data_IF_701278959658
#
_entry.id   IF_701278959658
#
_cell.length_a   1.000
_cell.length_b   1.000
_cell.length_c   1.000
_cell.angle_alpha   90.00
_cell.angle_beta   90.00
_cell.angle_gamma   90.00
#
_symmetry.space_group_name_H-M   'P 1'
#
loop_
_entity.id
_entity.type
_entity.pdbx_description
1 polymer ?
#
# COMPACT_ATOMS: atom_id res chain seq x y z
N UNK A 1 26.23 27.20 -16.90
CA UNK A 1 25.21 27.18 -16.02
C UNK A 1 24.15 26.63 -16.46
N UNK A 2 23.24 25.36 -16.70
CA UNK A 2 22.22 25.06 -17.46
C UNK A 2 21.19 25.40 -16.48
N UNK A 3 19.77 26.53 -16.25
CA UNK A 3 19.13 26.90 -15.75
C UNK A 3 17.77 25.74 -16.23
N UNK A 4 17.19 24.73 -15.56
CA UNK A 4 16.13 23.84 -16.00
C UNK A 4 14.88 24.84 -15.72
N UNK A 5 14.56 25.55 -16.09
CA UNK A 5 13.09 26.39 -15.45
C UNK A 5 12.04 25.49 -15.86
N UNK A 6 11.38 24.78 -14.58
CA UNK A 6 10.97 24.48 -14.77
C UNK A 6 9.33 25.34 -15.26
N UNK A 7 8.36 24.62 -16.17
CA UNK A 7 7.08 25.82 -16.70
C UNK A 7 6.34 25.85 -15.16
N UNK A 8 6.05 27.22 -14.96
CA UNK A 8 5.32 27.89 -14.20
C UNK A 8 3.97 26.82 -13.51
N UNK A 9 3.39 26.52 -13.02
CA UNK A 9 2.11 25.97 -12.76
C UNK A 9 0.92 26.91 -12.79
N UNK A 10 0.33 26.35 -13.68
CA UNK A 10 -0.52 27.39 -14.19
C UNK A 10 -1.35 27.39 -13.12
N UNK A 11 -1.86 26.76 -12.35
CA UNK A 11 -2.96 25.90 -11.52
C UNK A 11 -2.63 24.96 -10.13
N UNK A 12 -2.53 25.24 -9.18
CA UNK A 12 -2.29 24.30 -7.86
C UNK A 12 -2.81 23.25 -8.40
N UNK A 13 -2.44 22.03 -7.31
CA UNK A 13 -2.60 20.79 -7.45
C UNK A 13 -4.10 21.23 -6.43
N UNK A 14 -5.45 20.18 -6.90
CA UNK A 14 -6.28 20.27 -5.72
C UNK A 14 -6.01 20.05 -4.11
N UNK A 15 -4.67 18.73 -4.18
CA UNK A 15 -5.07 18.62 -2.91
C UNK A 15 -3.51 18.64 -2.83
N UNK A 16 -2.74 19.21 -1.36
CA UNK A 16 -1.09 19.42 -0.84
C UNK A 16 -1.48 18.48 -0.12
N UNK A 17 -0.01 17.85 -0.17
CA UNK A 17 0.40 17.00 1.11
C UNK A 17 1.74 17.13 1.49
N UNK A 18 1.89 17.64 2.90
CA UNK A 18 3.02 18.03 3.79
C UNK A 18 3.04 16.43 4.68
N UNK A 19 4.50 16.55 4.57
CA UNK A 19 5.50 15.77 5.61
C UNK A 19 5.53 16.67 6.78
N UNK A 20 4.69 16.26 7.97
CA UNK A 20 5.41 16.95 9.10
C UNK A 20 6.93 16.63 9.60
N UNK A 21 7.82 17.91 10.19
CA UNK A 21 9.29 17.72 10.37
C UNK A 21 9.36 16.90 11.82
N UNK A 22 8.45 16.46 12.44
CA UNK A 22 8.37 15.58 13.94
C UNK A 22 7.61 14.01 13.48
N UNK A 23 8.52 13.58 13.71
CA UNK A 23 8.10 12.26 14.13
C UNK A 23 7.01 12.15 15.00
N UNK A 24 5.74 11.68 14.96
CA UNK A 24 4.21 11.91 15.62
C UNK A 24 3.94 10.70 16.65
N UNK A 25 4.51 9.37 16.17
CA UNK A 25 4.25 8.28 16.99
C UNK A 25 5.87 7.15 17.07
N UNK A 26 5.73 6.98 18.24
CA UNK A 26 6.88 6.41 18.74
C UNK A 26 6.22 4.77 19.16
N UNK A 27 6.03 3.96 18.63
CA UNK A 27 5.72 2.51 18.37
C UNK A 27 6.58 1.08 18.30
N UNK A 28 6.04 -0.28 19.25
CA UNK A 28 6.90 -0.84 18.67
C UNK A 28 6.35 -1.65 17.87
N UNK A 29 7.32 -2.28 16.44
CA UNK A 29 6.52 -2.74 15.70
C UNK A 29 7.60 -4.19 15.46
N UNK A 30 7.26 -5.38 16.15
CA UNK A 30 8.06 -6.41 16.19
C UNK A 30 9.16 -6.31 17.26
N UNK A 31 8.88 -4.88 18.41
CA UNK A 31 10.06 -4.86 19.52
C UNK A 31 10.81 -4.00 18.66
N UNK A 32 10.98 -3.40 17.83
CA UNK A 32 11.47 -2.46 17.27
C UNK A 32 10.97 -1.14 17.58
N UNK A 33 11.35 0.23 18.17
CA UNK A 33 11.13 1.50 18.17
C UNK A 33 10.97 2.00 16.42
N UNK A 34 9.60 2.35 15.97
CA UNK A 34 9.61 3.00 14.91
C UNK A 34 8.89 4.64 14.91
N UNK A 35 9.81 5.15 14.50
CA UNK A 35 9.42 6.62 14.30
C UNK A 35 8.61 7.20 13.10
N UNK A 36 7.26 6.74 13.30
CA UNK A 36 6.24 6.87 12.35
C UNK A 36 5.85 8.27 12.29
N UNK A 37 6.35 9.03 10.48
CA UNK A 37 6.30 10.74 10.34
C UNK A 37 4.29 10.71 9.75
N UNK A 38 4.05 12.00 10.53
CA UNK A 38 3.03 12.14 9.87
C UNK A 38 2.76 13.06 8.60
N UNK A 39 1.80 12.92 7.58
CA UNK A 39 1.76 13.38 6.56
C UNK A 39 0.08 14.50 6.77
N UNK A 40 0.08 15.31 6.45
CA UNK A 40 -1.08 16.06 6.15
C UNK A 40 -1.94 16.67 4.77
N UNK A 41 -2.66 16.16 4.44
CA UNK A 41 -3.63 17.06 3.42
C UNK A 41 -4.65 17.77 3.17
N UNK A 42 -4.33 19.09 2.70
CA UNK A 42 -4.91 19.88 2.69
C UNK A 42 -5.22 20.54 1.01
N UNK A 43 -6.87 20.82 1.07
CA UNK A 43 -7.73 21.34 0.11
C UNK A 43 -6.80 22.81 -0.78
N UNK A 44 -6.54 22.69 -1.74
CA UNK A 44 -6.20 24.16 -1.93
C UNK A 44 -6.79 25.44 -2.49
N UNK A 45 -8.37 25.13 -2.52
CA UNK A 45 -9.73 25.53 -3.14
C UNK A 45 -10.02 25.77 -1.52
N UNK A 46 -9.78 25.63 -0.69
CA UNK A 46 -10.97 25.97 0.60
C UNK A 46 -9.70 26.13 1.55
N UNK A 47 -8.47 25.61 1.72
CA UNK A 47 -7.35 25.80 2.98
C UNK A 47 -7.68 25.08 3.67
N UNK A 48 -8.43 24.25 3.53
CA UNK A 48 -8.83 23.51 4.88
C UNK A 48 -7.83 22.30 5.07
N UNK A 49 -7.63 21.70 6.27
CA UNK A 49 -7.24 20.29 6.59
C UNK A 49 -8.07 19.19 6.46
N UNK A 50 -7.84 18.22 5.24
CA UNK A 50 -8.78 17.25 4.92
C UNK A 50 -8.84 16.13 5.65
N UNK A 51 -7.28 15.59 5.66
CA UNK A 51 -7.18 14.13 5.72
C UNK A 51 -5.66 14.32 6.59
N UNK A 52 -5.44 13.07 7.15
CA UNK A 52 -3.80 12.43 7.51
C UNK A 52 -3.35 10.82 7.38
N UNK A 53 -2.11 10.63 6.68
CA UNK A 53 -1.61 9.39 6.47
C UNK A 53 -0.10 9.61 7.92
N UNK A 54 -0.05 8.28 8.38
CA UNK A 54 0.86 8.13 9.39
C UNK A 54 1.77 7.25 8.94
N UNK A 55 3.14 7.36 8.33
CA UNK A 55 3.74 6.46 7.80
C UNK A 55 4.93 6.09 7.34
N UNK A 56 5.75 5.11 7.58
CA UNK A 56 7.31 5.60 7.41
C UNK A 56 7.91 3.69 6.62
N UNK A 57 9.22 3.86 6.24
CA UNK A 57 10.17 2.59 5.68
C UNK A 57 9.88 1.66 7.04
N UNK A 58 9.32 0.13 6.69
CA UNK A 58 9.91 -0.66 7.51
C UNK A 58 10.87 -1.25 7.06
N UNK A 59 11.77 -2.29 7.91
CA UNK A 59 12.70 -3.38 7.49
C UNK A 59 12.24 -4.87 8.08
N UNK A 60 11.66 -5.46 6.88
CA UNK A 60 11.11 -6.54 7.36
C UNK A 60 12.36 -7.78 7.13
N UNK A 61 12.08 -8.90 8.01
CA UNK A 61 13.21 -9.95 8.21
C UNK A 61 12.10 -11.40 7.32
N UNK A 62 13.24 -11.82 6.48
CA UNK A 62 12.97 -13.19 6.08
C UNK A 62 12.34 -14.04 6.62
N UNK A 63 11.95 -14.23 7.89
CA UNK A 63 11.63 -15.25 9.23
C UNK A 63 9.89 -15.14 8.60
N UNK A 64 9.48 -14.12 8.34
CA UNK A 64 7.75 -13.71 8.46
C UNK A 64 7.11 -13.11 7.49
N UNK A 65 6.87 -13.82 6.45
CA UNK A 65 6.36 -13.22 4.62
C UNK A 65 4.84 -12.77 5.43
N UNK A 66 4.63 -12.48 5.91
CA UNK A 66 3.66 -11.33 6.27
C UNK A 66 2.60 -10.51 5.44
N UNK A 67 3.29 -9.51 4.51
CA UNK A 67 3.44 -8.94 3.54
C UNK A 67 3.83 -9.58 2.41
N UNK A 68 4.85 -9.60 1.70
CA UNK A 68 5.58 -9.45 0.50
C UNK A 68 6.39 -11.35 0.81
N UNK A 69 6.36 -12.41 -0.03
CA UNK A 69 6.48 -13.62 -0.09
C UNK A 69 8.11 -13.55 -0.54
N UNK A 70 8.91 -12.63 0.13
CA UNK A 70 10.22 -12.57 -0.31
C UNK A 70 11.16 -13.39 0.62
N UNK A 71 11.82 -14.47 0.49
CA UNK A 71 12.94 -14.65 1.32
C UNK A 71 14.13 -14.12 1.71
N UNK A 72 14.52 -12.92 1.57
CA UNK A 72 15.49 -12.21 1.69
C UNK A 72 14.76 -10.83 2.74
N UNK A 73 15.82 -10.22 3.58
CA UNK A 73 15.72 -8.95 4.18
C UNK A 73 14.70 -7.70 2.91
N UNK A 74 14.01 -7.05 3.75
CA UNK A 74 13.39 -5.79 2.36
C UNK A 74 12.83 -4.66 3.14
N UNK A 75 13.07 -3.66 2.82
CA UNK A 75 11.87 -2.48 2.92
C UNK A 75 10.93 -2.47 2.24
N UNK A 76 9.76 -1.82 3.07
CA UNK A 76 8.31 -1.79 2.70
C UNK A 76 8.09 -0.38 3.49
N UNK A 77 7.33 0.57 2.46
CA UNK A 77 6.45 1.64 3.28
C UNK A 77 5.33 1.73 4.14
N UNK A 78 5.04 0.82 5.06
CA UNK A 78 4.27 0.70 6.29
C UNK A 78 3.32 2.03 6.47
N UNK A 79 2.01 1.94 6.04
CA UNK A 79 0.80 2.82 6.01
C UNK A 79 0.30 2.64 7.52
N UNK A 80 0.47 3.49 8.83
CA UNK A 80 0.16 2.90 10.04
C UNK A 80 -1.36 3.18 9.99
N UNK A 81 -1.70 4.42 9.47
CA UNK A 81 -3.32 5.07 10.01
C UNK A 81 -2.97 6.03 8.75
N UNK A 82 -4.35 5.98 7.89
CA UNK A 82 -5.13 7.30 7.35
C UNK A 82 -6.31 7.28 7.48
N UNK A 83 -6.53 8.41 7.84
CA UNK A 83 -7.66 9.43 8.55
C UNK A 83 -8.19 10.29 7.44
N UNK A 84 -9.19 10.27 6.58
CA UNK A 84 -9.99 11.02 6.09
C UNK A 84 -11.21 11.49 6.65
N UNK A 85 -11.26 13.43 6.59
CA UNK A 85 -12.32 13.55 7.92
C UNK A 85 -13.63 13.28 6.84
N UNK A 86 -13.93 13.40 5.76
CA UNK A 86 -14.98 13.55 5.07
C UNK A 86 -14.44 11.95 3.77
N UNK A 87 -15.57 11.35 4.07
CA UNK A 87 -15.63 9.86 2.99
C UNK A 87 -15.93 10.40 1.70
N UNK A 88 -15.36 9.08 0.53
CA UNK A 88 -15.70 9.43 -1.21
C UNK A 88 -15.52 10.57 -1.60
N UNK A 89 -14.33 11.56 -0.76
CA UNK A 89 -13.73 12.56 -1.57
C UNK A 89 -12.43 12.26 -1.89
N UNK A 90 -12.30 11.64 -2.14
CA UNK A 90 -10.67 10.25 -2.93
C UNK A 90 -9.28 11.14 -2.12
N UNK A 91 -9.26 10.99 -0.39
CA UNK A 91 -8.26 11.50 -0.05
C UNK A 91 -7.54 10.27 0.22
N UNK A 92 -8.27 9.36 0.57
CA UNK A 92 -7.61 8.20 0.95
C UNK A 92 -7.21 7.23 -0.35
N UNK A 93 -7.33 7.28 -1.47
CA UNK A 93 -6.54 6.85 -2.69
C UNK A 93 -5.52 7.82 -3.10
N UNK A 94 -5.57 9.27 -2.91
CA UNK A 94 -4.10 10.12 -3.01
C UNK A 94 -3.12 9.83 -1.98
N UNK A 95 -3.84 9.62 -1.05
CA UNK A 95 -2.63 9.45 0.02
C UNK A 95 -1.75 7.62 -0.26
N UNK A 96 -2.54 6.93 -0.69
CA UNK A 96 -1.93 5.46 -0.89
C UNK A 96 -1.04 5.56 -2.37
N UNK A 97 -1.60 6.67 -3.35
CA UNK A 97 -0.66 6.83 -4.65
C UNK A 97 0.79 7.74 -4.11
N UNK A 98 0.38 8.53 -3.04
CA UNK A 98 1.69 9.54 -2.52
C UNK A 98 2.22 8.43 -2.03
N UNK A 99 2.14 7.31 -0.95
CA UNK A 99 2.80 6.19 0.01
C UNK A 99 3.21 5.29 -1.29
N UNK A 100 2.96 5.52 -2.15
CA UNK A 100 3.87 4.24 -3.45
C UNK A 100 5.14 5.00 -4.19
N UNK A 101 4.99 6.76 -4.04
CA UNK A 101 5.78 7.57 -4.62
C UNK A 101 6.96 7.50 -3.94
N UNK A 102 6.55 7.73 -2.57
CA UNK A 102 7.25 7.58 -1.29
C UNK A 102 8.34 6.59 -0.86
N UNK A 103 7.73 5.53 -1.37
CA UNK A 103 8.27 4.45 -1.25
C UNK A 103 9.73 3.80 -1.90
N UNK A 104 9.44 4.69 -3.32
CA UNK A 104 10.75 4.85 -4.41
C UNK A 104 11.50 5.48 -3.81
N UNK A 105 11.54 6.79 -3.17
CA UNK A 105 11.91 7.47 -2.87
C UNK A 105 12.87 7.49 -1.41
N UNK A 106 12.32 6.35 -0.83
CA UNK A 106 12.83 5.99 0.12
C UNK A 106 13.38 4.57 0.46
N UNK A 107 13.62 4.32 -0.26
CA UNK A 107 14.13 2.94 -1.21
C UNK A 107 13.52 1.89 -0.79
N UNK A 108 12.04 1.74 -0.62
CA UNK A 108 11.41 0.84 -0.63
C UNK A 108 10.73 -0.29 -1.89
N UNK A 109 11.91 0.73 -2.88
CA UNK A 109 11.52 0.02 -4.08
C UNK A 109 9.71 -0.12 -4.34
N UNK A 110 8.98 0.71 -4.63
CA UNK A 110 7.66 0.72 -5.20
C UNK A 110 6.80 0.13 -3.87
N UNK A 111 7.32 -1.16 -2.62
CA UNK A 111 6.58 -1.72 -1.92
C UNK A 111 5.21 -1.14 -0.76
N UNK A 112 4.38 -0.83 -0.70
CA UNK A 112 3.48 -0.49 0.09
C UNK A 112 2.93 -1.35 0.71
N UNK A 113 2.87 -1.20 2.05
CA UNK A 113 1.98 -1.97 3.10
C UNK A 113 0.77 -1.57 4.29
N UNK A 114 0.19 -2.31 4.31
CA UNK A 114 -0.68 -1.51 5.63
C UNK A 114 -1.45 -2.84 6.83
N UNK A 115 -1.95 -3.11 7.90
CA UNK A 115 -3.22 -3.52 7.87
C UNK A 115 -4.16 -2.89 8.21
N UNK A 116 -5.40 -3.66 7.30
CA UNK A 116 -6.60 -3.24 7.27
C UNK A 116 -7.27 -3.89 8.35
N UNK A 117 -8.09 -3.10 9.19
CA UNK A 117 -8.51 -3.24 10.47
C UNK A 117 -10.19 -2.50 10.42
N UNK A 118 -11.03 -3.16 10.91
CA UNK A 118 -12.16 -2.75 11.52
C UNK A 118 -12.46 -1.85 12.78
N UNK A 119 -11.23 -1.87 13.60
CA UNK A 119 -11.30 -1.47 14.90
C UNK A 119 -11.67 0.03 14.68
N UNK A 120 -11.31 0.95 13.83
CA UNK A 120 -11.67 2.29 13.86
C UNK A 120 -12.80 2.57 12.54
N UNK A 121 -13.32 1.75 12.37
CA UNK A 121 -14.55 1.55 11.92
C UNK A 121 -15.60 0.48 11.38
N UNK A 122 -16.52 0.03 11.85
CA UNK A 122 -16.89 -1.13 11.90
C UNK A 122 -17.48 -1.11 11.08
N UNK A 123 -18.55 -0.70 10.66
CA UNK A 123 -20.19 -0.12 9.94
C UNK A 123 -19.54 0.07 8.06
N UNK A 124 -17.85 0.58 7.78
CA UNK A 124 -17.39 0.79 6.55
C UNK A 124 -15.98 -0.25 6.44
N UNK A 125 -15.67 -1.61 6.97
CA UNK A 125 -14.52 -1.88 7.27
C UNK A 125 -13.83 -1.32 5.65
N UNK A 126 -12.20 -1.15 5.81
CA UNK A 126 -11.28 -0.65 4.98
C UNK A 126 -10.99 -1.99 3.76
N UNK A 127 -11.55 -2.70 4.44
CA UNK A 127 -10.61 -4.12 3.51
C UNK A 127 -11.21 -4.12 2.04
N UNK A 128 -12.33 -3.82 1.61
CA UNK A 128 -13.01 -3.47 0.07
C UNK A 128 -12.37 -2.35 -0.71
N UNK A 129 -12.12 -1.15 0.30
CA UNK A 129 -11.08 -0.27 -0.18
C UNK A 129 -10.19 -0.15 -0.43
N UNK A 130 -9.34 -0.88 0.01
CA UNK A 130 -8.25 -1.05 -0.32
C UNK A 130 -7.84 -2.45 -1.24
N UNK A 131 -8.45 -3.37 -1.68
CA UNK A 131 -8.66 -4.15 -2.55
C UNK A 131 -9.20 -3.27 -3.82
N UNK A 132 -9.87 -2.39 -3.28
CA UNK A 132 -10.30 -1.74 -5.32
C UNK A 132 -8.80 -0.91 -5.20
N UNK A 133 -7.93 -0.79 -4.66
CA UNK A 133 -7.08 -0.05 -5.17
C UNK A 133 -5.80 -0.81 -5.51
N UNK A 134 -5.63 -2.01 -5.60
CA UNK A 134 -4.95 -3.32 -5.87
C UNK A 134 -4.13 -4.01 -4.88
N UNK A 135 -4.94 -3.75 -3.70
CA UNK A 135 -4.05 -4.14 -2.54
C UNK A 135 -4.50 -5.49 -2.26
N UNK A 136 -3.84 -7.05 -1.95
CA UNK A 136 -3.80 -8.13 -1.86
C UNK A 136 -3.55 -8.22 -0.43
N UNK A 137 -3.58 -9.34 0.48
CA UNK A 137 -3.35 -10.51 1.48
C UNK A 137 -2.31 -11.39 0.48
N UNK A 138 -1.76 -12.26 2.08
CA UNK A 138 -1.34 -13.75 1.69
C UNK A 138 -2.67 -14.84 1.49
N UNK A 139 -3.60 -14.39 1.77
CA UNK A 139 -4.81 -15.25 1.93
C UNK A 139 -5.65 -14.97 0.47
N UNK A 140 -5.64 -16.21 0.09
CA UNK A 140 -6.24 -16.33 -1.27
C UNK A 140 -7.55 -16.13 -1.13
N UNK A 141 -8.18 -16.89 -0.12
CA UNK A 141 -9.61 -16.80 -0.08
C UNK A 141 -10.27 -15.17 0.29
N UNK A 142 -9.63 -14.68 1.29
CA UNK A 142 -9.42 -13.34 1.79
C UNK A 142 -9.06 -12.24 0.26
N UNK A 143 -8.69 -12.80 -0.44
CA UNK A 143 -8.91 -11.42 -1.83
C UNK A 143 -9.68 -12.04 -3.01
N UNK A 144 -10.15 -13.19 -2.60
CA UNK A 144 -11.37 -13.66 -3.34
C UNK A 144 -12.84 -12.75 -2.81
N UNK A 145 -12.64 -13.11 -1.73
CA UNK A 145 -13.75 -12.61 -1.53
C UNK A 145 -13.98 -11.29 -0.95
N UNK A 146 -13.13 -10.61 -0.80
CA UNK A 146 -13.09 -9.22 -0.60
C UNK A 146 -12.91 -8.76 -2.48
N UNK A 147 -13.13 -9.07 -3.61
CA UNK A 147 -12.77 -8.95 -4.85
C UNK A 147 -14.24 -9.17 -5.16
N UNK A 148 -15.06 -10.27 -4.89
CA UNK A 148 -16.82 -10.35 -4.57
C UNK A 148 -17.33 -9.15 -4.06
N UNK A 149 -16.99 -9.20 -2.94
CA UNK A 149 -17.56 -7.87 -2.64
C UNK A 149 -17.24 -6.13 -2.94
N UNK A 150 -16.52 -6.30 -3.48
CA UNK A 150 -15.96 -5.31 -4.49
C UNK A 150 -16.81 -4.96 -5.58
N UNK A 151 -17.34 -6.14 -6.39
CA UNK A 151 -17.92 -5.84 -7.58
C UNK A 151 -20.09 -5.86 -7.23
N UNK A 152 -20.30 -7.03 -5.93
CA UNK A 152 -21.25 -7.32 -5.73
C UNK A 152 -21.90 -6.18 -5.01
N UNK A 153 -21.35 -5.14 -4.63
CA UNK A 153 -21.30 -4.32 -3.48
C UNK A 153 -22.34 -4.74 -2.20
N UNK A 154 -21.64 -6.16 -1.61
CA UNK A 154 -22.31 -6.50 -0.86
C UNK A 154 -21.29 -6.54 0.47
N UNK A 155 -21.58 -6.35 1.79
CA UNK A 155 -20.92 -5.83 2.78
C UNK A 155 -20.19 -6.87 3.42
N UNK A 156 -19.51 -6.85 3.78
CA UNK A 156 -17.90 -7.71 4.41
C UNK A 156 -19.08 -7.94 5.60
N UNK A 157 -19.28 -9.75 5.69
CA UNK A 157 -19.17 -10.45 6.46
C UNK A 157 -18.77 -10.31 8.51
N UNK A 158 -19.22 -9.85 9.16
CA UNK A 158 -18.55 -9.27 10.78
C UNK A 158 -17.22 -10.45 11.03
N UNK A 159 -17.62 -11.67 10.93
CA UNK A 159 -16.41 -12.99 10.80
C UNK A 159 -15.15 -12.71 10.08
N UNK A 160 -15.58 -12.10 9.06
CA UNK A 160 -13.74 -11.90 8.19
C UNK A 160 -13.76 -10.47 8.12
N UNK A 161 -14.19 -9.61 9.14
CA UNK A 161 -13.72 -8.14 9.49
C UNK A 161 -12.30 -7.84 10.46
N UNK A 162 -12.24 -9.02 10.53
CA UNK A 162 -10.71 -8.69 11.51
C UNK A 162 -9.19 -8.05 10.70
N UNK A 163 -8.32 -7.97 11.47
CA UNK A 163 -7.05 -7.04 10.77
C UNK A 163 -6.35 -8.39 10.09
N UNK A 164 -6.44 -7.70 7.98
CA UNK A 164 -5.88 -8.19 7.32
C UNK A 164 -4.47 -7.47 7.15
N UNK A 165 -3.35 -8.30 6.86
CA UNK A 165 -1.96 -7.89 6.39
C UNK A 165 -2.44 -7.72 4.87
N UNK A 166 -2.06 -6.59 4.24
CA UNK A 166 -2.51 -6.02 2.47
C UNK A 166 -1.34 -5.17 2.35
N UNK A 167 -1.19 -5.55 0.89
CA UNK A 167 0.22 -4.78 0.46
C UNK A 167 0.14 -4.78 -0.90
N UNK A 168 0.31 -3.68 -1.75
CA UNK A 168 0.21 -3.16 -3.21
C UNK A 168 1.51 -4.19 -4.02
N UNK A 169 1.17 -5.02 -4.79
CA UNK A 169 2.09 -5.57 -5.25
C UNK A 169 3.02 -4.99 -6.15
N UNK A 170 4.37 -5.33 -6.57
CA UNK A 170 5.13 -4.72 -7.65
C UNK A 170 4.87 -5.32 -8.45
N UNK A 171 4.88 -4.16 -9.66
CA UNK A 171 4.55 -4.76 -11.24
C UNK A 171 6.30 -5.02 -10.93
N UNK A 172 6.60 -6.06 -10.99
CA UNK A 172 7.94 -6.41 -11.33
C UNK A 172 8.16 -7.30 -12.48
N UNK A 173 8.69 -6.60 -13.40
CA UNK A 173 8.93 -7.03 -15.02
C UNK A 173 9.88 -8.51 -14.49
N UNK A 174 10.59 -8.84 -13.32
CA UNK A 174 11.42 -9.67 -13.12
C UNK A 174 10.78 -10.67 -12.89
N UNK A 175 9.33 -10.76 -12.11
CA UNK A 175 8.64 -11.27 -11.56
C UNK A 175 7.98 -12.40 -12.63
N UNK A 176 7.50 -11.88 -13.59
CA UNK A 176 6.58 -12.02 -14.91
C UNK A 176 7.97 -12.98 -15.53
N UNK A 177 9.25 -12.02 -15.81
CA UNK A 177 10.23 -13.14 -16.31
C UNK A 177 10.88 -14.74 -15.54
N UNK A 178 10.90 -14.86 -14.32
CA UNK A 178 10.78 -15.68 -13.37
C UNK A 178 9.86 -16.89 -13.66
N UNK A 179 8.35 -16.54 -13.79
CA UNK A 179 7.31 -17.01 -14.23
C UNK A 179 7.43 -17.81 -15.49
N UNK A 180 7.14 -17.07 -16.32
CA UNK A 180 7.85 -17.21 -17.84
C UNK A 180 8.67 -18.55 -18.15
N UNK A 181 10.23 -18.12 -17.13
CA UNK A 181 11.14 -19.20 -17.53
C UNK A 181 10.83 -20.30 -16.57
N UNK A 182 9.91 -20.09 -15.96
CA UNK A 182 9.68 -21.45 -14.54
C UNK A 182 8.65 -22.24 -15.86
N UNK A 183 7.98 -21.79 -16.36
CA UNK A 183 6.83 -22.67 -17.20
C UNK A 183 7.67 -23.21 -18.19
N UNK A 184 8.39 -22.32 -19.18
CA UNK A 184 9.19 -22.77 -20.55
C UNK A 184 10.14 -23.84 -19.86
N UNK A 185 10.71 -24.25 -18.77
CA UNK A 185 11.45 -25.09 -17.81
C UNK A 185 10.72 -26.48 -18.26
N UNK A 186 9.50 -26.45 -17.32
CA UNK A 186 8.79 -27.37 -17.38
C UNK A 186 8.03 -27.49 -18.47
N UNK A 187 8.00 -27.31 -19.09
CA UNK A 187 7.43 -27.57 -20.67
C UNK A 187 8.84 -28.17 -21.35
N UNK A 188 10.18 -27.97 -21.15
CA UNK A 188 11.03 -28.33 -21.73
C UNK A 188 11.04 -29.94 -21.51
N UNK A 189 11.10 -29.68 -19.77
CA UNK A 189 10.96 -31.03 -19.41
C UNK A 189 10.00 -32.06 -19.67
N UNK A 190 8.79 -31.67 -19.91
CA UNK A 190 7.87 -32.49 -20.46
C UNK A 190 8.24 -32.75 -21.94
N UNK A 191 8.78 -32.28 -22.97
CA UNK A 191 8.94 -32.32 -24.00
C UNK A 191 10.24 -33.47 -23.88
N UNK A 192 10.86 -33.78 -23.20
CA UNK A 192 12.32 -34.61 -22.67
C UNK A 192 12.08 -35.64 -22.17
N UNK A 193 10.34 -36.07 -22.18
CA UNK A 193 9.77 -37.65 -21.66
C UNK A 193 9.43 -38.19 -23.11
N UNK A 194 9.10 -37.45 -23.94
CA UNK A 194 8.65 -38.45 -25.32
C UNK A 194 9.82 -38.49 -26.59
N UNK A 195 11.35 -38.17 -25.97
CA UNK A 195 12.37 -38.18 -27.16
C UNK A 195 13.25 -39.35 -25.96
#
# INVERSE_FOLDING_TARGET
MMYITRKPFNKLPQRLIYKLPQTVRTGSYYGKTVQATAYRMFDTTTGEYVAQMIADPIEHSSLFKRFYPIDVPYKSFYVYSLKAFERNQGHGSAFLKFAQNESFRTGCKGRVHLIASRFYDRQNPPHVFYRKLGFVSNDKFMNDYLKECAITHVPLENVFMDNLNMYLPIKDDKMIESKQKSKFMAFINFLKRFI
#
